data_IF_409717882293
#
_entry.id   IF_409717882293
#
_cell.length_a   1.000
_cell.length_b   1.000
_cell.length_c   1.000
_cell.angle_alpha   90.00
_cell.angle_beta   90.00
_cell.angle_gamma   90.00
#
_symmetry.space_group_name_H-M   'P 1'
#
loop_
_entity.id
_entity.type
_entity.pdbx_description
1 polymer ?
#
# COMPACT_ATOMS: atom_id res chain seq x y z
N UNK A 1 30.29 9.65 17.97
CA UNK A 1 28.93 9.34 17.04
C UNK A 1 27.70 9.38 17.78
N UNK A 2 26.30 9.75 17.85
CA UNK A 2 25.53 9.28 18.55
C UNK A 2 24.54 8.43 17.80
N UNK A 3 24.16 7.25 18.26
CA UNK A 3 23.84 5.84 17.46
C UNK A 3 22.20 6.41 17.45
N UNK A 4 21.41 6.46 16.33
CA UNK A 4 20.00 6.58 15.81
C UNK A 4 19.35 5.68 16.17
N UNK A 5 19.50 4.65 17.40
CA UNK A 5 19.16 3.78 17.82
C UNK A 5 17.49 3.31 18.11
N UNK A 6 16.83 4.88 18.32
CA UNK A 6 15.36 5.15 18.68
C UNK A 6 14.75 4.98 17.62
N UNK A 7 14.94 5.04 16.30
CA UNK A 7 13.62 5.47 15.19
C UNK A 7 13.18 3.69 14.94
N UNK A 8 14.27 2.52 15.48
CA UNK A 8 13.40 1.18 14.82
C UNK A 8 12.65 0.92 16.25
N UNK A 9 13.13 1.33 17.28
CA UNK A 9 11.74 1.02 18.39
C UNK A 9 10.93 1.09 18.48
N UNK A 10 10.58 2.99 18.02
CA UNK A 10 9.60 3.39 17.51
C UNK A 10 8.66 2.97 16.67
N UNK A 11 9.33 2.48 15.40
CA UNK A 11 8.72 1.45 14.42
C UNK A 11 7.75 0.11 14.79
N UNK A 12 8.49 -0.39 15.83
CA UNK A 12 7.74 -1.87 16.50
C UNK A 12 7.10 -1.14 17.32
N UNK A 13 7.22 -0.24 18.07
CA UNK A 13 6.57 0.27 19.07
C UNK A 13 5.24 0.67 18.62
N UNK A 14 4.88 1.55 17.56
CA UNK A 14 3.74 1.62 17.11
C UNK A 14 3.02 0.16 16.14
N UNK A 15 3.87 -0.66 15.67
CA UNK A 15 3.68 -1.83 15.20
C UNK A 15 3.17 -2.77 16.42
N UNK A 16 3.50 -2.58 17.60
CA UNK A 16 3.12 -3.09 18.64
C UNK A 16 1.73 -2.72 19.55
N UNK A 17 1.44 -1.29 19.13
CA UNK A 17 0.14 -0.37 19.32
C UNK A 17 -0.39 -1.21 18.34
N UNK A 18 -0.68 -1.28 16.86
CA UNK A 18 -1.18 -1.53 16.43
C UNK A 18 -1.97 -3.38 16.22
N UNK A 19 -0.78 -4.30 16.77
CA UNK A 19 -1.31 -5.38 17.23
C UNK A 19 -2.59 -4.99 18.30
N UNK A 20 -2.64 -4.00 19.26
CA UNK A 20 -3.30 -4.16 20.22
C UNK A 20 -4.93 -3.54 19.61
N UNK A 21 -5.02 -3.37 18.23
CA UNK A 21 -6.81 -2.99 17.83
C UNK A 21 -6.75 -4.68 16.95
N UNK A 22 -6.45 -5.37 17.51
CA UNK A 22 -7.19 -6.74 17.21
C UNK A 22 -8.21 -7.10 17.99
N UNK A 23 -9.44 -6.29 18.46
CA UNK A 23 -10.66 -7.15 18.38
C UNK A 23 -11.54 -6.51 17.44
N UNK A 24 -11.67 -7.44 17.03
CA UNK A 24 -13.27 -7.36 15.95
C UNK A 24 -13.92 -6.13 15.39
N UNK A 25 -13.62 -5.34 15.72
CA UNK A 25 -14.30 -4.04 15.32
C UNK A 25 -13.37 -3.73 13.79
N UNK A 26 -14.27 -3.87 12.77
CA UNK A 26 -13.92 -3.25 11.14
C UNK A 26 -12.95 -1.79 11.46
N UNK A 27 -11.75 -2.21 11.42
CA UNK A 27 -10.79 -0.87 11.40
C UNK A 27 -11.13 0.23 10.39
N UNK A 28 -12.27 -0.12 9.62
CA UNK A 28 -12.66 0.84 8.53
C UNK A 28 -13.64 1.79 9.58
N UNK A 29 -14.25 1.26 10.07
CA UNK A 29 -15.45 1.88 11.59
C UNK A 29 -14.52 3.11 12.44
N UNK A 30 -13.43 2.89 12.37
CA UNK A 30 -12.86 3.91 13.34
C UNK A 30 -11.86 4.98 12.57
N UNK A 31 -12.43 5.04 11.37
CA UNK A 31 -11.96 6.12 10.33
C UNK A 31 -13.03 7.06 10.40
N UNK A 32 -14.28 7.22 10.35
CA UNK A 32 -15.16 7.56 10.84
C UNK A 32 -15.59 7.66 8.67
N UNK A 33 -15.63 6.79 8.63
CA UNK A 33 -15.65 7.37 6.53
C UNK A 33 -17.40 7.31 6.07
N UNK A 34 -17.36 7.83 5.06
CA UNK A 34 -18.80 7.53 4.79
C UNK A 34 -19.15 6.18 4.23
N UNK A 35 -20.23 5.48 3.16
CA UNK A 35 -20.39 4.83 2.62
C UNK A 35 -19.91 4.68 1.17
N UNK A 36 -19.86 5.91 0.84
CA UNK A 36 -18.84 6.00 -0.35
C UNK A 36 -17.69 5.94 -0.36
N UNK A 37 -16.91 6.46 0.94
CA UNK A 37 -15.26 6.26 1.21
C UNK A 37 -14.87 5.08 1.57
N UNK A 38 -16.01 4.22 2.00
CA UNK A 38 -15.64 2.91 2.48
C UNK A 38 -15.86 2.23 1.10
N UNK A 39 -16.80 2.41 -0.03
CA UNK A 39 -16.70 2.01 -1.30
C UNK A 39 -15.07 1.73 -1.88
N UNK A 40 -14.58 3.06 -1.99
CA UNK A 40 -13.32 3.65 -2.40
C UNK A 40 -12.50 2.94 -2.11
N UNK A 41 -12.06 2.90 -0.60
CA UNK A 41 -11.16 2.13 -0.12
C UNK A 41 -11.26 0.79 0.02
N UNK A 42 -12.50 0.08 -0.42
CA UNK A 42 -12.65 -1.55 -1.02
C UNK A 42 -12.44 -2.05 -1.90
N UNK A 43 -12.67 -1.07 -2.94
CA UNK A 43 -12.05 -0.61 -4.63
C UNK A 43 -10.41 -0.52 -4.51
N UNK A 44 -9.87 -0.05 -3.33
CA UNK A 44 -8.83 0.20 -3.04
C UNK A 44 -8.11 -1.21 -2.66
N UNK A 45 -8.27 -1.86 -1.75
CA UNK A 45 -7.66 -2.94 -1.15
C UNK A 45 -8.23 -4.19 -2.32
N UNK A 46 -9.14 -4.34 -3.02
CA UNK A 46 -9.05 -4.98 -4.16
C UNK A 46 -7.97 -5.20 -5.46
N UNK A 47 -8.12 -4.10 -5.69
CA UNK A 47 -6.99 -3.32 -6.99
C UNK A 47 -5.72 -4.25 -6.51
N UNK A 48 -5.22 -3.84 -4.96
CA UNK A 48 -4.20 -4.58 -4.76
C UNK A 48 -4.02 -5.79 -4.50
N UNK A 49 -5.23 -6.70 -4.00
CA UNK A 49 -5.22 -8.24 -4.40
C UNK A 49 -5.08 -8.59 -5.81
N UNK A 50 -5.54 -7.84 -6.45
CA UNK A 50 -5.82 -8.39 -7.60
C UNK A 50 -4.43 -8.24 -8.64
N UNK A 51 -3.42 -6.62 -8.04
CA UNK A 51 -2.68 -6.77 -9.07
C UNK A 51 -0.95 -6.65 -8.43
N UNK A 52 -0.96 -6.85 -7.60
CA UNK A 52 0.20 -6.83 -6.62
C UNK A 52 1.08 -8.39 -6.88
N UNK A 53 -0.31 -9.37 -6.81
CA UNK A 53 0.58 -11.07 -7.55
C UNK A 53 0.89 -10.97 -8.70
N UNK A 54 0.48 -10.04 -9.55
CA UNK A 54 1.07 -10.18 -11.42
C UNK A 54 2.52 -9.95 -11.48
N UNK A 55 3.09 -9.00 -10.33
CA UNK A 55 4.37 -9.30 -10.43
C UNK A 55 5.00 -8.15 -11.62
N UNK A 56 4.36 -7.88 -12.42
CA UNK A 56 4.58 -6.63 -13.46
C UNK A 56 4.52 -5.42 -12.76
N UNK A 57 4.05 -5.19 -11.66
CA UNK A 57 3.71 -3.88 -11.22
C UNK A 57 4.72 -3.91 -9.37
N UNK A 58 4.51 -4.78 -9.07
CA UNK A 58 4.68 -5.02 -7.62
C UNK A 58 6.56 -5.69 -7.08
N UNK A 59 7.58 -5.69 -7.37
CA UNK A 59 8.51 -6.64 -7.49
C UNK A 59 8.67 -6.39 -5.51
N UNK A 60 8.08 -5.96 -5.23
CA UNK A 60 8.67 -5.34 -3.39
C UNK A 60 7.96 -5.93 -3.03
N UNK A 61 6.10 -6.30 -3.04
CA UNK A 61 5.49 -6.98 -2.50
C UNK A 61 5.63 -8.46 -2.21
N UNK A 62 6.04 -9.09 -3.00
CA UNK A 62 6.73 -10.60 -3.91
C UNK A 62 7.93 -10.60 -2.55
N UNK A 63 8.97 -10.04 -2.54
CA UNK A 63 10.44 -9.89 -1.71
C UNK A 63 9.60 -10.26 0.08
N UNK A 64 8.89 -8.73 0.27
CA UNK A 64 8.96 -9.14 1.82
C UNK A 64 7.44 -9.81 2.37
N UNK A 65 6.28 -10.15 1.41
CA UNK A 65 5.50 -10.82 1.90
C UNK A 65 5.35 -11.92 1.43
N UNK A 66 6.30 -12.48 0.03
CA UNK A 66 5.64 -13.90 -0.35
C UNK A 66 4.62 -14.01 -0.97
N UNK A 67 4.42 -12.82 -1.76
CA UNK A 67 3.04 -13.29 -2.46
C UNK A 67 1.85 -13.56 -1.90
N UNK A 68 1.90 -13.37 -0.35
CA UNK A 68 0.77 -13.37 0.60
C UNK A 68 -0.23 -12.41 0.70
N UNK A 69 -1.62 -12.88 -0.01
CA UNK A 69 -2.14 -11.56 -0.67
C UNK A 69 -3.67 -11.79 1.00
N UNK A 70 -3.24 -12.26 1.97
CA UNK A 70 -4.08 -12.03 3.11
C UNK A 70 -3.94 -11.23 3.61
N UNK A 71 -2.56 -10.54 3.67
CA UNK A 71 -1.42 -9.63 4.26
C UNK A 71 -2.14 -8.18 3.92
N UNK A 72 -2.46 -8.26 2.47
CA UNK A 72 -3.18 -6.64 2.26
C UNK A 72 -3.81 -5.77 2.61
N UNK A 73 -4.66 -6.38 3.59
CA UNK A 73 -5.59 -5.36 4.33
C UNK A 73 -4.64 -5.07 5.77
N UNK A 74 -4.23 -5.76 6.02
CA UNK A 74 -3.91 -5.55 7.60
C UNK A 74 -2.52 -4.34 6.93
N UNK A 75 -1.88 -4.06 5.97
CA UNK A 75 -0.77 -3.43 5.48
C UNK A 75 -1.83 -2.30 4.90
N UNK A 76 -2.53 -2.30 4.22
CA UNK A 76 -3.65 -1.28 3.75
C UNK A 76 -3.90 -0.28 5.66
N UNK A 77 -4.37 -1.07 6.47
CA UNK A 77 -4.83 -0.38 7.86
C UNK A 77 -3.45 0.20 7.88
N UNK A 78 -2.49 -0.67 8.28
CA UNK A 78 -1.07 0.21 9.02
C UNK A 78 -0.89 1.81 7.98
N UNK A 79 -0.77 1.22 6.48
CA UNK A 79 -0.67 2.49 6.13
C UNK A 79 -1.38 3.75 6.48
N UNK A 80 -2.76 3.22 6.37
CA UNK A 80 -3.56 4.88 6.42
C UNK A 80 -3.27 5.31 8.35
N UNK A 81 -3.38 4.18 9.07
CA UNK A 81 -3.05 5.07 10.34
C UNK A 81 -1.38 5.48 10.65
N UNK A 82 -0.37 5.02 9.61
CA UNK A 82 0.44 5.84 9.66
C UNK A 82 -0.09 7.69 9.68
N UNK A 83 -0.86 7.85 8.44
CA UNK A 83 -1.28 8.94 7.63
C UNK A 83 -0.97 10.06 9.02
N UNK A 84 -1.43 9.34 10.17
CA UNK A 84 -2.31 9.85 11.82
C UNK A 84 -2.71 10.50 11.66
N UNK A 85 -3.73 11.28 10.66
CA UNK A 85 -4.70 12.46 10.42
C UNK A 85 -5.69 11.84 9.12
N UNK A 86 -7.03 11.91 9.82
CA UNK A 86 -8.20 11.97 8.75
C UNK A 86 -8.67 12.10 7.94
N UNK A 87 -8.12 13.54 7.52
CA UNK A 87 -8.24 14.42 6.13
C UNK A 87 -7.42 14.08 5.29
N UNK A 88 -6.24 13.51 5.59
CA UNK A 88 -5.32 12.65 4.93
C UNK A 88 -5.68 11.94 4.34
N UNK A 89 -6.46 11.02 4.91
CA UNK A 89 -7.26 9.49 4.58
C UNK A 89 -8.41 9.86 3.84
N UNK A 90 -8.98 10.84 3.63
CA UNK A 90 -10.53 11.10 3.47
C UNK A 90 -9.81 12.05 1.50
N UNK A 91 -9.25 12.69 1.54
CA UNK A 91 -7.83 13.16 0.46
C UNK A 91 -7.81 12.24 -0.29
N UNK A 92 -6.61 11.08 -0.05
CA UNK A 92 -6.62 9.85 -0.49
C UNK A 92 -7.17 9.35 -1.05
N UNK A 93 -8.42 8.76 -0.16
CA UNK A 93 -9.84 8.35 -1.05
C UNK A 93 -10.69 8.82 -1.96
N UNK A 94 -10.46 10.30 -2.01
CA UNK A 94 -11.07 11.52 -2.57
C UNK A 94 -10.08 11.23 -3.92
N UNK A 95 -8.66 11.12 -4.21
CA UNK A 95 -8.20 10.68 -5.44
C UNK A 95 -8.07 9.44 -6.38
N UNK A 96 -8.14 8.55 -5.15
CA UNK A 96 -8.93 7.33 -5.59
C UNK A 96 -9.55 7.29 -6.29
N UNK A 97 -10.90 7.62 -5.79
CA UNK A 97 -12.08 7.78 -6.60
C UNK A 97 -12.28 8.64 -7.52
N UNK A 98 -11.46 9.59 -8.23
CA UNK A 98 -11.21 10.35 -9.26
C UNK A 98 -11.00 9.25 -10.04
N UNK A 99 -9.66 8.79 -10.04
CA UNK A 99 -8.95 8.13 -10.84
C UNK A 99 -9.84 6.74 -11.25
N UNK A 100 -10.68 6.26 -10.71
CA UNK A 100 -11.59 5.11 -10.46
C UNK A 100 -12.83 5.41 -11.54
N UNK A 101 -13.43 6.92 -10.96
CA UNK A 101 -14.09 7.54 -12.76
C UNK A 101 -13.64 8.12 -13.46
N UNK A 102 -13.00 7.85 -13.42
CA UNK A 102 -11.80 8.89 -14.63
C UNK A 102 -11.03 8.29 -15.54
N UNK A 103 -11.23 6.99 -15.92
CA UNK A 103 -10.59 5.52 -16.29
C UNK A 103 -10.13 6.59 -17.44
N UNK A 104 -8.89 6.20 -17.85
CA UNK A 104 -8.33 6.99 -19.24
C UNK A 104 -8.58 6.41 -20.37
N UNK A 105 -8.75 7.08 -21.40
CA UNK A 105 -9.37 6.84 -22.54
C UNK A 105 -8.71 6.60 -23.38
N UNK A 106 -7.44 5.52 -23.17
CA UNK A 106 -6.02 5.31 -24.21
C UNK A 106 -6.47 3.91 -24.85
N UNK A 107 -6.17 3.90 -25.78
CA UNK A 107 -6.05 2.91 -27.21
C UNK A 107 -4.88 2.34 -27.31
N UNK A 108 -4.29 1.19 -27.70
CA UNK A 108 -3.22 0.79 -28.45
C UNK A 108 -2.51 -0.24 -27.28
N UNK A 109 -1.09 -0.15 -28.20
CA UNK A 109 -0.10 -0.29 -27.19
C UNK A 109 0.95 0.10 -26.66
N UNK A 110 1.43 0.15 -25.78
CA UNK A 110 2.80 1.01 -25.21
C UNK A 110 4.02 0.44 -25.38
N UNK A 111 4.22 1.10 -26.87
CA UNK A 111 5.73 -0.10 -27.30
C UNK A 111 6.97 0.10 -26.37
N UNK A 112 7.34 0.90 -25.40
CA UNK A 112 7.95 0.38 -24.72
C UNK A 112 7.96 -0.74 -23.63
N UNK A 113 6.77 -0.68 -23.10
CA UNK A 113 6.05 -1.81 -22.23
C UNK A 113 5.90 -3.03 -23.01
N UNK A 114 5.69 -2.87 -24.54
CA UNK A 114 5.53 -4.27 -24.95
C UNK A 114 3.66 -4.56 -24.37
N UNK A 115 2.96 -4.10 -23.67
CA UNK A 115 1.36 -4.43 -22.96
C UNK A 115 0.71 -3.29 -23.67
N UNK A 116 -0.66 -3.90 -23.45
CA UNK A 116 -2.18 -3.13 -23.61
C UNK A 116 -1.87 -1.84 -23.09
N UNK A 117 -1.91 -0.65 -23.48
CA UNK A 117 -2.30 0.72 -23.10
C UNK A 117 -3.21 0.77 -21.78
N UNK A 118 -4.25 0.29 -22.66
CA UNK A 118 -5.43 0.15 -21.38
C UNK A 118 -5.45 -0.13 -19.98
N UNK A 119 -4.77 -1.77 -20.28
CA UNK A 119 -3.97 -2.42 -19.25
C UNK A 119 -3.12 -1.81 -18.25
N UNK A 120 -2.05 -1.12 -18.82
CA UNK A 120 -1.28 -0.23 -18.10
C UNK A 120 -1.57 0.94 -17.09
N UNK A 121 -2.46 1.83 -17.90
CA UNK A 121 -2.90 2.56 -17.84
C UNK A 121 -4.36 2.53 -16.49
N UNK A 122 -4.59 1.73 -16.46
CA UNK A 122 -5.20 0.93 -15.29
C UNK A 122 -5.36 1.29 -13.92
N UNK A 123 -6.36 2.31 -13.54
CA UNK A 123 -5.91 2.72 -12.11
C UNK A 123 -5.59 2.07 -11.19
N UNK A 124 -6.09 0.31 -11.08
CA UNK A 124 -5.90 -0.19 -10.64
C UNK A 124 -3.78 -0.83 -10.47
N UNK A 125 -3.81 -1.27 -11.53
CA UNK A 125 -2.11 -1.18 -11.82
C UNK A 125 -1.05 -0.05 -11.21
N UNK A 126 -1.68 0.86 -11.58
CA UNK A 126 -0.66 2.27 -10.70
C UNK A 126 -1.13 2.21 -9.17
N UNK A 127 -2.02 2.03 -8.85
CA UNK A 127 -2.42 2.20 -7.23
C UNK A 127 -1.50 1.17 -7.18
N UNK A 128 -1.47 -0.46 -7.55
CA UNK A 128 -0.52 -1.59 -6.79
C UNK A 128 0.94 -0.98 -7.12
N UNK A 129 1.23 -0.11 -8.24
CA UNK A 129 2.72 0.29 -8.52
C UNK A 129 3.14 0.94 -7.85
N UNK A 130 2.35 1.89 -6.94
CA UNK A 130 2.78 3.34 -5.85
C UNK A 130 2.36 2.64 -4.71
N UNK A 131 1.62 1.79 -4.58
CA UNK A 131 1.78 1.34 -3.54
C UNK A 131 2.90 0.63 -3.02
N UNK A 132 2.82 -0.55 -3.72
CA UNK A 132 4.47 -1.47 -4.01
C UNK A 132 5.98 -0.14 -3.54
N UNK A 133 6.12 0.37 -4.07
CA UNK A 133 6.94 1.71 -3.68
C UNK A 133 7.31 2.25 -2.55
N UNK A 134 5.83 2.63 -1.95
CA UNK A 134 5.37 2.73 -0.39
C UNK A 134 6.19 1.60 0.27
N UNK A 135 5.67 0.49 0.04
CA UNK A 135 6.29 -0.47 0.73
C UNK A 135 7.88 -1.04 1.29
N UNK A 136 8.47 -0.36 -0.36
CA UNK A 136 10.32 -0.18 -0.14
C UNK A 136 10.59 0.47 0.79
N UNK A 137 10.02 1.67 1.03
CA UNK A 137 9.88 2.85 1.82
C UNK A 137 10.04 2.85 3.48
N UNK A 138 8.83 1.80 3.60
CA UNK A 138 8.68 1.52 4.85
C UNK A 138 9.43 0.12 5.15
N UNK A 139 10.06 -0.95 4.23
CA UNK A 139 10.48 -1.92 4.95
C UNK A 139 11.88 -1.65 4.00
N UNK A 140 12.75 -0.91 4.35
CA UNK A 140 13.99 -0.69 3.46
C UNK A 140 14.73 -2.00 3.05
N UNK A 141 15.27 -2.94 2.08
CA UNK A 141 15.88 -3.87 2.29
C UNK A 141 17.12 -3.78 3.45
N UNK A 142 17.35 -4.11 4.70
CA UNK A 142 18.52 -4.10 5.01
C UNK A 142 20.07 -4.71 4.28
N UNK A 143 20.56 -3.13 4.45
CA UNK A 143 21.84 -3.01 3.26
C UNK A 143 22.81 -4.05 3.89
N UNK A 144 22.92 -4.93 3.28
CA UNK A 144 23.95 -6.04 3.47
C UNK A 144 25.63 -5.61 4.46
N UNK A 145 25.51 -4.51 4.86
CA UNK A 145 26.14 -3.85 5.76
C UNK A 145 26.14 -4.84 7.03
N UNK A 146 25.26 -5.11 7.32
CA UNK A 146 25.05 -5.52 8.87
C UNK A 146 25.19 -6.93 8.84
N UNK A 147 25.74 -7.54 8.20
CA UNK A 147 25.90 -9.08 8.00
C UNK A 147 28.01 -9.28 8.49
N UNK A 148 28.72 -8.21 8.51
CA UNK A 148 29.98 -8.13 8.73
C UNK A 148 30.31 -7.83 9.90
N UNK A 149 29.69 -7.88 11.08
CA UNK A 149 30.47 -7.76 12.49
C UNK A 149 30.00 -9.11 13.30
N UNK A 150 30.35 -10.22 13.15
CA UNK A 150 30.58 -11.21 14.10
C UNK A 150 31.58 -11.84 13.72
#
# INVERSE_FOLDING_TARGET
MKNNSNNKDHLLQDVQSVKNINSKSDWKSNLKLSNEEINTLTFFVNALKDELPKGHSAPHFNIYLKGDVSQIEEYVKRFLFKLKDRSKIKELLSYIKHGRDNRPNVEGRDENLNMDAKEHYRIESRLASVFDSYFMLLNPPSTQADIIQN
#
